data_IF_264739598908
#
_entry.id   IF_264739598908
#
_cell.length_a   1.000
_cell.length_b   1.000
_cell.length_c   1.000
_cell.angle_alpha   90.00
_cell.angle_beta   90.00
_cell.angle_gamma   90.00
#
_symmetry.space_group_name_H-M   'P 1'
#
loop_
_entity.id
_entity.type
_entity.pdbx_description
1 polymer ?
#
# COMPACT_ATOMS: atom_id res chain seq x y z
N UNK A 1 17.36 -16.25 5.94
CA UNK A 1 15.95 -16.08 6.68
C UNK A 1 15.56 -15.02 6.58
N UNK A 2 16.33 -13.91 8.01
CA UNK A 2 16.17 -12.70 8.27
C UNK A 2 15.17 -11.65 7.18
N UNK A 3 15.83 -11.97 5.90
CA UNK A 3 15.75 -10.79 4.82
C UNK A 3 14.20 -10.98 4.19
N UNK A 4 13.54 -11.96 4.24
CA UNK A 4 12.19 -12.57 3.89
C UNK A 4 10.92 -11.55 5.07
N UNK A 5 11.49 -11.86 6.22
CA UNK A 5 11.26 -11.51 7.10
C UNK A 5 10.53 -10.20 7.34
N UNK A 6 11.53 -9.13 7.49
CA UNK A 6 11.75 -8.15 6.64
C UNK A 6 10.95 -7.41 5.57
N UNK A 7 10.78 -7.90 4.66
CA UNK A 7 10.09 -7.80 3.33
C UNK A 7 8.35 -7.94 4.15
N UNK A 8 8.12 -9.29 4.28
CA UNK A 8 6.88 -9.16 4.68
C UNK A 8 6.50 -8.24 5.83
N UNK A 9 7.22 -7.71 6.72
CA UNK A 9 6.58 -6.66 7.73
C UNK A 9 6.38 -5.42 6.93
N UNK A 10 7.34 -4.74 5.99
CA UNK A 10 7.52 -4.34 5.00
C UNK A 10 5.68 -3.92 4.75
N UNK A 11 5.19 -4.99 3.89
CA UNK A 11 4.03 -5.07 3.32
C UNK A 11 3.01 -5.37 4.07
N UNK A 12 3.56 -5.43 4.99
CA UNK A 12 1.85 -5.49 6.26
C UNK A 12 1.69 -4.62 6.83
N UNK A 13 2.83 -3.36 6.89
CA UNK A 13 2.90 -1.86 7.59
C UNK A 13 2.18 -1.15 6.65
N UNK A 14 2.33 -1.45 4.61
CA UNK A 14 1.70 -0.42 4.30
C UNK A 14 0.07 -1.04 3.83
N UNK A 15 -0.49 -2.43 4.05
CA UNK A 15 -1.79 -2.90 3.75
C UNK A 15 -2.50 -2.07 5.04
N UNK A 16 -2.33 -2.64 6.08
CA UNK A 16 -3.04 -1.67 7.44
C UNK A 16 -3.64 -0.96 7.38
N UNK A 17 -2.59 0.69 7.13
CA UNK A 17 -2.78 1.47 7.31
C UNK A 17 -4.23 2.34 5.62
N UNK A 18 -3.60 1.60 4.50
CA UNK A 18 -4.55 1.33 3.48
C UNK A 18 -6.02 0.86 3.76
N UNK A 19 -6.09 -0.21 4.83
CA UNK A 19 -7.51 -1.19 4.88
C UNK A 19 -7.80 0.51 5.93
N UNK A 20 -7.47 0.89 6.95
CA UNK A 20 -7.89 1.45 7.89
C UNK A 20 -8.01 2.90 7.61
N UNK A 21 -7.81 3.21 6.59
CA UNK A 21 -8.33 5.06 5.86
C UNK A 21 -9.56 4.51 5.30
N UNK A 22 -10.10 3.47 4.47
CA UNK A 22 -10.99 3.64 4.11
C UNK A 22 -12.08 3.30 4.96
N UNK A 23 -11.69 2.52 5.90
CA UNK A 23 -12.88 2.05 6.85
C UNK A 23 -13.20 2.58 7.42
N UNK A 24 -12.46 4.09 8.14
CA UNK A 24 -12.63 5.51 9.15
C UNK A 24 -13.35 6.38 7.99
N UNK A 25 -13.25 6.56 6.86
CA UNK A 25 -13.74 7.65 5.74
C UNK A 25 -15.17 7.07 5.81
N UNK A 26 -14.98 5.39 5.31
CA UNK A 26 -16.28 5.05 5.36
C UNK A 26 -17.31 4.21 5.65
N UNK A 27 -16.58 4.25 7.37
CA UNK A 27 -17.44 3.12 8.26
C UNK A 27 -18.44 3.81 8.77
N UNK A 28 -18.56 5.22 9.18
CA UNK A 28 -19.30 6.08 9.96
C UNK A 28 -20.73 6.41 8.95
N UNK A 29 -19.93 6.75 7.87
CA UNK A 29 -20.95 7.45 6.58
C UNK A 29 -21.99 5.88 6.04
N UNK A 30 -21.53 5.18 6.50
CA UNK A 30 -22.27 3.96 6.08
C UNK A 30 -22.72 2.96 7.07
N UNK A 31 -22.81 3.63 8.49
CA UNK A 31 -23.52 3.01 9.65
C UNK A 31 -25.29 3.30 9.70
N UNK A 32 -25.67 4.18 8.70
CA UNK A 32 -26.64 4.11 8.36
C UNK A 32 -27.87 3.10 7.97
N UNK A 33 -26.63 2.53 6.54
CA UNK A 33 -26.94 1.69 5.22
C UNK A 33 -27.53 0.01 6.05
N UNK A 34 -27.97 -0.28 5.36
CA UNK A 34 -27.95 -2.11 5.15
C UNK A 34 -26.92 -2.94 5.18
N UNK A 35 -26.35 -3.68 5.55
CA UNK A 35 -24.83 -4.27 4.97
C UNK A 35 -24.64 -4.53 3.83
N UNK A 36 -25.10 -5.07 3.01
CA UNK A 36 -25.43 -5.50 1.57
C UNK A 36 -24.94 -4.35 0.66
N UNK A 37 -25.45 -3.14 1.19
CA UNK A 37 -25.51 -1.78 0.57
C UNK A 37 -24.00 -0.90 0.95
N UNK A 38 -23.87 -1.12 2.02
CA UNK A 38 -22.26 -0.74 2.80
C UNK A 38 -21.08 -1.42 2.17
N UNK A 39 -21.11 -2.95 1.89
CA UNK A 39 -20.44 -3.82 1.29
C UNK A 39 -20.05 -3.45 -0.72
N UNK A 40 -21.31 -2.93 -0.45
CA UNK A 40 -21.71 -2.42 -2.33
C UNK A 40 -20.80 -1.20 -2.55
N UNK A 41 -21.38 -0.24 -1.68
CA UNK A 41 -20.52 1.29 -2.05
C UNK A 41 -18.91 1.15 -1.74
N UNK A 42 -18.70 0.21 -0.38
CA UNK A 42 -17.48 0.32 -0.36
C UNK A 42 -16.29 -0.28 -1.60
N UNK A 43 -17.06 -1.16 -1.80
CA UNK A 43 -16.34 -2.19 -3.10
C UNK A 43 -16.57 -1.49 -3.99
N UNK A 44 -17.18 -0.97 -5.10
CA UNK A 44 -17.47 0.45 -5.84
C UNK A 44 -16.59 1.43 -5.80
N UNK A 45 -16.15 2.15 -4.22
CA UNK A 45 -15.48 3.69 -4.39
C UNK A 45 -13.88 2.85 -3.73
N UNK A 46 -14.04 1.87 -3.30
CA UNK A 46 -12.39 0.92 -2.96
C UNK A 46 -11.57 0.57 -4.82
N UNK A 47 -12.36 0.10 -5.31
CA UNK A 47 -11.84 -0.44 -6.33
C UNK A 47 -11.10 0.46 -7.14
N UNK A 48 -11.73 1.89 -7.41
CA UNK A 48 -11.32 2.84 -8.55
C UNK A 48 -10.42 3.37 -7.34
N UNK A 49 -10.35 3.74 -6.31
CA UNK A 49 -9.37 4.83 -5.25
C UNK A 49 -7.90 3.52 -5.06
N UNK A 50 -7.98 2.48 -5.25
CA UNK A 50 -6.97 1.65 -5.40
C UNK A 50 -6.39 1.54 -6.40
N UNK A 51 -7.01 1.97 -7.89
CA UNK A 51 -6.20 2.06 -8.97
C UNK A 51 -5.88 3.24 -8.92
N UNK A 52 -6.43 4.39 -8.72
CA UNK A 52 -5.96 5.67 -8.67
C UNK A 52 -4.99 6.37 -7.83
N UNK A 53 -5.17 6.31 -6.26
CA UNK A 53 -4.30 6.26 -5.23
C UNK A 53 -3.26 5.62 -4.33
N UNK A 54 -4.32 4.07 -4.30
CA UNK A 54 -3.79 3.33 -3.70
C UNK A 54 -2.47 2.40 -4.06
N UNK A 55 -2.39 1.88 -5.48
CA UNK A 55 -1.29 1.51 -6.38
C UNK A 55 -0.31 2.76 -6.41
N UNK A 56 -0.28 3.98 -6.74
CA UNK A 56 0.76 4.69 -6.75
C UNK A 56 1.21 5.26 -5.53
N UNK A 57 0.68 5.07 -4.35
CA UNK A 57 0.72 5.52 -3.11
C UNK A 57 1.56 4.43 -2.54
N UNK A 58 1.67 2.81 -2.92
CA UNK A 58 2.09 1.39 -2.95
C UNK A 58 3.48 1.56 -3.75
N UNK A 59 3.24 2.24 -4.93
CA UNK A 59 4.59 2.50 -5.89
C UNK A 59 5.51 3.30 -5.20
N UNK A 60 5.20 4.07 -5.02
CA UNK A 60 5.69 5.69 -4.18
C UNK A 60 6.62 5.07 -2.50
N UNK A 61 5.68 4.46 -1.81
CA UNK A 61 6.16 3.65 -0.97
C UNK A 61 7.64 2.43 -1.03
N UNK A 62 7.11 1.83 -1.79
CA UNK A 62 7.75 0.74 -2.35
C UNK A 62 9.57 1.27 -2.98
N UNK A 63 9.06 2.87 -3.97
CA UNK A 63 10.27 3.45 -4.30
C UNK A 63 11.65 3.70 -2.89
N UNK A 64 10.39 4.59 -2.47
CA UNK A 64 11.17 5.38 -1.44
C UNK A 64 12.09 3.97 -0.17
N UNK A 65 11.53 3.13 -0.24
CA UNK A 65 11.88 2.04 0.55
C UNK A 65 13.11 1.16 -0.07
N UNK A 66 13.12 1.23 -1.51
CA UNK A 66 14.00 0.44 -2.32
C UNK A 66 15.15 1.27 -3.17
N UNK A 67 14.98 3.14 -2.90
CA UNK A 67 15.93 3.50 -3.24
C UNK A 67 17.41 3.65 -3.00
N UNK A 68 17.16 2.15 -2.48
CA UNK A 68 18.96 2.26 -0.84
C UNK A 68 19.64 0.67 -2.14
N UNK A 69 19.41 0.55 -2.82
CA UNK A 69 19.96 -0.28 -3.41
C UNK A 69 20.57 -0.02 -5.41
N UNK A 70 20.32 0.93 -5.98
CA UNK A 70 20.97 1.18 -7.00
C UNK A 70 22.46 2.10 -7.42
N UNK A 71 23.20 2.26 -5.97
CA UNK A 71 24.22 3.21 -5.48
C UNK A 71 25.41 2.29 -5.78
N UNK A 72 24.98 0.98 -5.88
CA UNK A 72 26.61 0.08 -5.56
C UNK A 72 27.02 -0.38 -6.29
N UNK A 73 26.37 -0.22 -7.48
CA UNK A 73 26.74 -1.46 -8.87
C UNK A 73 27.59 -0.33 -10.02
N UNK A 74 27.12 1.08 -10.03
CA UNK A 74 27.80 2.00 -10.46
C UNK A 74 29.31 2.04 -10.00
N UNK A 75 29.65 2.35 -9.00
CA UNK A 75 30.99 1.68 -8.31
C UNK A 75 31.91 0.96 -8.04
N UNK A 76 31.07 -0.36 -8.55
CA UNK A 76 32.10 -1.27 -9.06
C UNK A 76 32.95 -1.45 -9.89
N UNK A 77 32.59 -0.73 -11.27
CA UNK A 77 32.58 -0.79 -12.50
C UNK A 77 33.74 -0.08 -12.86
N UNK A 78 34.08 1.12 -12.18
CA UNK A 78 34.96 2.39 -12.49
C UNK A 78 36.05 2.06 -11.83
N UNK A 79 36.59 0.86 -11.04
CA UNK A 79 37.83 0.58 -10.55
C UNK A 79 38.51 -0.70 -10.58
N UNK A 80 38.30 -1.16 -11.48
CA UNK A 80 38.55 -2.76 -12.05
C UNK A 80 39.20 -1.97 -13.38
#
# INVERSE_FOLDING_TARGET
>A
MKAKLIASLKIWVVIYPSITLFLTVFGEKLSIFPLYLRTFILTVSLVPWMIFAGIPAVNFLIRQFSGKRATNEATKHVRQ
#
